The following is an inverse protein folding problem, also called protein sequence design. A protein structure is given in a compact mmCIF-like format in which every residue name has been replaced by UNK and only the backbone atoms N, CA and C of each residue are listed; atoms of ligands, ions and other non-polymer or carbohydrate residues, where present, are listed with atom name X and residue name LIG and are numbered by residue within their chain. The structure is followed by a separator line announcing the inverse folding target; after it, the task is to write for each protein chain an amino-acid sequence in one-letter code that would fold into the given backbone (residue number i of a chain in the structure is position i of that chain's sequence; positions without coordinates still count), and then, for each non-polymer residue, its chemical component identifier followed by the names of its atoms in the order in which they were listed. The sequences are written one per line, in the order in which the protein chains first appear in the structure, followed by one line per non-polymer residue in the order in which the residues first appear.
data_IF_564105618767
#
_entry.id   IF_564105618767
#
_cell.length_a   1.000
_cell.length_b   1.000
_cell.length_c   1.000
_cell.angle_alpha   90.00
_cell.angle_beta   90.00
_cell.angle_gamma   90.00
#
_symmetry.space_group_name_H-M   'P 1'
#
loop_
_entity.id
_entity.type
_entity.pdbx_description
1 polymer ?
#
# COMPACT_ATOMS: atom_id res chain seq x y z
N UNK A 1 53.93 7.16 -16.82
CA UNK A 1 52.62 7.85 -16.45
C UNK A 1 51.55 6.49 -15.87
N UNK A 2 51.54 5.62 -15.01
CA UNK A 2 50.58 4.81 -14.91
C UNK A 2 49.43 5.11 -14.25
N UNK A 3 48.34 5.51 -14.52
CA UNK A 3 47.00 5.19 -14.03
C UNK A 3 46.37 4.42 -13.43
N UNK A 4 46.22 4.34 -12.43
CA UNK A 4 45.44 3.34 -10.99
C UNK A 4 44.40 3.38 -11.36
N UNK A 5 44.15 1.82 -12.67
CA UNK A 5 42.45 1.50 -12.69
C UNK A 5 41.64 1.45 -11.17
N UNK A 6 40.81 1.78 -10.47
CA UNK A 6 40.35 1.72 -8.70
C UNK A 6 39.01 0.93 -9.72
N UNK A 7 39.12 -0.01 -9.65
CA UNK A 7 37.94 -1.22 -9.54
C UNK A 7 36.97 -0.38 -8.62
N UNK A 8 35.90 -0.33 -8.73
CA UNK A 8 34.71 -0.24 -8.52
C UNK A 8 34.34 -1.54 -7.63
N UNK A 9 34.86 -2.17 -6.47
CA UNK A 9 34.09 -3.35 -6.01
C UNK A 9 32.50 -2.95 -5.95
N UNK A 10 31.42 -3.27 -6.59
CA UNK A 10 30.42 -3.05 -6.62
C UNK A 10 29.77 -4.07 -5.40
N UNK A 11 29.22 -3.26 -4.53
CA UNK A 11 28.79 -4.26 -3.22
C UNK A 11 27.42 -4.94 -3.99
N UNK A 12 27.21 -6.33 -3.99
CA UNK A 12 26.24 -7.11 -4.70
C UNK A 12 24.85 -6.69 -3.96
N UNK A 13 25.12 -5.77 -2.80
CA UNK A 13 23.68 -5.71 -1.67
C UNK A 13 23.53 -4.09 -2.15
N UNK A 14 23.81 -3.32 -2.90
CA UNK A 14 23.73 -1.74 -2.84
C UNK A 14 22.33 -2.18 -3.74
N UNK A 15 20.97 -2.34 -2.96
CA UNK A 15 19.58 -2.01 -3.72
C UNK A 15 19.56 -0.48 -3.99
N UNK A 16 19.33 -0.10 -5.68
CA UNK A 16 19.03 1.21 -6.06
C UNK A 16 17.86 1.89 -5.33
N UNK A 17 18.77 3.04 -5.23
CA UNK A 17 17.94 4.07 -5.19
C UNK A 17 16.36 3.79 -6.12
N UNK A 18 15.51 3.89 -5.34
CA UNK A 18 13.50 3.81 -6.02
C UNK A 18 13.56 5.11 -6.64
N UNK A 19 13.19 4.83 -8.11
CA UNK A 19 12.34 6.35 -8.76
C UNK A 19 12.00 6.97 -8.42
N UNK A 20 11.85 8.15 -7.89
CA UNK A 20 11.38 9.73 -7.14
C UNK A 20 10.37 9.30 -7.93
N UNK A 21 9.55 9.39 -9.44
CA UNK A 21 8.69 9.19 -10.06
C UNK A 21 6.96 7.82 -9.76
N UNK A 22 8.03 6.99 -9.02
CA UNK A 22 7.35 5.81 -8.64
C UNK A 22 6.77 6.28 -6.04
N UNK A 23 7.12 7.15 -6.06
CA UNK A 23 7.54 7.49 -4.17
C UNK A 23 6.29 8.44 -4.35
N UNK A 24 5.47 7.89 -3.39
CA UNK A 24 4.49 9.32 -2.87
C UNK A 24 5.27 10.18 -1.82
N UNK A 25 4.52 11.66 -1.48
CA UNK A 25 5.23 12.23 -0.47
C UNK A 25 5.37 11.53 0.85
N UNK A 26 4.93 10.64 1.63
CA UNK A 26 5.23 9.81 2.64
C UNK A 26 6.41 8.99 2.31
N UNK A 27 6.33 8.81 0.99
CA UNK A 27 8.19 7.89 1.12
C UNK A 27 7.60 6.79 1.09
N UNK A 28 6.12 6.12 0.00
CA UNK A 28 6.11 4.69 0.05
C UNK A 28 6.33 4.60 -1.39
N UNK A 29 6.68 3.65 -1.96
CA UNK A 29 7.01 2.96 -3.42
C UNK A 29 5.20 2.48 -4.07
N UNK A 30 5.32 2.89 -4.90
CA UNK A 30 3.97 2.51 -5.64
C UNK A 30 4.02 1.52 -6.98
N UNK A 31 3.04 0.60 -6.84
CA UNK A 31 3.64 -0.63 -8.23
C UNK A 31 2.65 -0.02 -9.39
N UNK A 32 3.09 0.01 -10.54
CA UNK A 32 2.83 0.57 -11.48
C UNK A 32 0.63 -0.29 -12.01
N UNK A 33 0.55 -1.16 -11.34
CA UNK A 33 -1.10 -1.60 -10.97
C UNK A 33 -1.20 -2.35 -9.91
N UNK A 34 -2.35 -3.08 -9.32
CA UNK A 34 -3.03 -3.19 -8.33
C UNK A 34 -3.88 -4.10 -9.27
N UNK A 35 -3.58 -5.59 -9.18
CA UNK A 35 -4.90 -6.52 -9.23
C UNK A 35 -5.53 -7.16 -8.30
N UNK A 36 -6.85 -7.71 -8.86
CA UNK A 36 -7.35 -8.36 -7.56
C UNK A 36 -6.59 -8.95 -7.25
N UNK A 37 -5.95 -10.25 -7.58
CA UNK A 37 -4.85 -11.08 -7.26
C UNK A 37 -4.19 -10.39 -5.97
N UNK A 38 -3.84 -9.44 -6.03
CA UNK A 38 -2.98 -9.25 -5.19
C UNK A 38 -3.03 -8.23 -3.85
N UNK A 39 -4.41 -7.58 -3.67
CA UNK A 39 -4.98 -8.08 -2.47
C UNK A 39 -6.42 -8.35 -2.07
N UNK A 40 -6.29 -8.46 -0.68
CA UNK A 40 -6.90 -9.72 -0.09
C UNK A 40 -8.13 -8.82 0.15
N UNK A 41 -9.36 -8.42 -0.57
CA UNK A 41 -10.69 -7.78 0.00
C UNK A 41 -11.75 -8.99 0.83
N UNK A 42 -11.87 -9.56 0.29
CA UNK A 42 -12.84 -10.96 1.50
C UNK A 42 -12.17 -11.35 2.20
N UNK A 43 -13.02 -12.06 2.67
CA UNK A 43 -12.48 -12.88 4.19
C UNK A 43 -11.82 -14.38 4.11
N UNK A 44 -10.77 -15.15 3.96
CA UNK A 44 -10.56 -15.93 3.67
C UNK A 44 -11.18 -17.24 3.96
N UNK A 45 -11.82 -17.34 4.69
CA UNK A 45 -12.95 -18.11 4.88
C UNK A 45 -14.10 -18.30 4.48
N UNK A 46 -14.72 -17.23 3.85
CA UNK A 46 -15.93 -17.02 3.38
C UNK A 46 -16.04 -15.20 2.26
N UNK A 47 -15.55 -16.00 1.18
CA UNK A 47 -15.70 -14.66 0.27
C UNK A 47 -16.87 -13.34 -0.16
N UNK A 48 -18.29 -14.39 0.33
CA UNK A 48 -19.38 -13.68 0.41
C UNK A 48 -19.18 -12.33 1.73
N UNK A 49 -17.98 -12.12 2.79
CA UNK A 49 -17.68 -11.17 3.67
C UNK A 49 -16.45 -10.55 3.20
N UNK A 50 -16.78 -9.23 3.48
CA UNK A 50 -15.69 -8.27 3.50
C UNK A 50 -14.30 -8.56 4.35
N UNK A 51 -12.90 -9.05 4.21
CA UNK A 51 -11.36 -8.75 5.24
C UNK A 51 -11.97 -7.91 6.30
N UNK A 52 -11.36 -8.77 7.60
CA UNK A 52 -11.77 -7.96 8.58
C UNK A 52 -10.75 -6.51 8.70
N UNK A 53 -10.00 -6.42 8.29
CA UNK A 53 -9.24 -4.98 8.12
C UNK A 53 -9.97 -3.83 7.65
N UNK A 54 -10.82 -4.66 6.74
CA UNK A 54 -11.73 -3.49 5.98
C UNK A 54 -13.50 -3.46 6.73
N UNK A 55 -13.94 -4.69 6.95
CA UNK A 55 -15.02 -4.76 8.07
C UNK A 55 -16.16 -4.30 6.99
N UNK A 56 -17.34 -3.58 8.14
CA UNK A 56 -18.40 -2.76 8.17
C UNK A 56 -19.04 -1.65 8.28
N UNK A 57 -19.37 -0.39 7.79
CA UNK A 57 -19.72 0.79 8.36
C UNK A 57 -20.00 0.69 9.59
N UNK A 58 -20.11 1.68 10.73
CA UNK A 58 -20.55 1.41 11.94
C UNK A 58 -19.91 0.35 13.10
N UNK A 59 -19.20 0.04 12.61
CA UNK A 59 -18.01 -1.35 13.25
C UNK A 59 -16.75 -1.34 13.54
N UNK A 60 -15.92 -1.78 14.65
CA UNK A 60 -14.40 -1.86 14.54
C UNK A 60 -13.97 -2.56 13.22
N UNK A 61 -13.05 -2.23 12.53
CA UNK A 61 -12.17 -1.56 13.26
C UNK A 61 -12.26 0.24 12.64
N UNK A 62 -13.98 0.07 11.81
CA UNK A 62 -14.54 1.46 11.44
C UNK A 62 -13.68 2.16 10.22
N UNK A 63 -13.20 0.79 9.32
CA UNK A 63 -12.12 1.30 8.03
C UNK A 63 -12.96 2.06 7.36
N UNK A 64 -14.32 1.62 6.95
CA UNK A 64 -15.19 2.07 6.42
C UNK A 64 -16.29 3.04 6.58
N UNK A 65 -15.91 3.82 8.03
CA UNK A 65 -16.51 4.85 8.75
C UNK A 65 -17.20 4.36 9.84
N UNK A 66 -17.76 5.61 11.10
CA UNK A 66 -17.82 4.89 12.49
C UNK A 66 -19.38 4.92 12.45
N UNK A 67 -19.80 5.43 11.29
CA UNK A 67 -21.53 5.20 11.28
C UNK A 67 -22.47 4.49 10.56
N UNK A 68 -23.16 3.20 10.63
CA UNK A 68 -23.30 2.46 9.49
C UNK A 68 -24.14 3.16 8.36
N UNK A 69 -24.86 4.60 8.30
CA UNK A 69 -25.13 4.65 7.69
C UNK A 69 -24.38 6.32 6.58
N UNK A 70 -23.51 6.48 7.66
CA UNK A 70 -23.13 7.77 6.89
C UNK A 70 -23.14 8.71 6.55
N UNK A 71 -23.06 9.67 5.55
CA UNK A 71 -23.36 10.52 4.84
C UNK A 71 -24.99 10.77 4.31
N UNK A 72 -25.18 9.19 4.31
CA UNK A 72 -26.80 9.20 3.80
C UNK A 72 -27.65 9.37 4.54
N UNK A 73 -27.25 9.50 6.32
CA UNK A 73 -28.11 9.85 7.03
C UNK A 73 -27.71 11.39 7.70
N UNK A 74 -26.38 11.96 7.90
CA UNK A 74 -26.43 13.40 8.07
C UNK A 74 -24.86 13.33 7.98
N UNK A 75 -24.54 14.44 7.10
CA UNK A 75 -23.74 15.19 6.29
C UNK A 75 -22.50 15.43 7.47
N UNK A 76 -21.02 15.64 6.83
CA UNK A 76 -20.54 16.02 7.81
C UNK A 76 -20.45 17.32 8.12
N UNK A 77 -20.08 17.84 9.37
CA UNK A 77 -19.70 19.24 10.08
C UNK A 77 -18.43 19.36 10.42
#
# INVERSE_FOLDING_TARGET
MTKIDQGKTQDPNATSAPDPETVTISGYEVDPCYGPAQIQTTSEDDVSRTQDRIGTPGSYPFTRGIHPEMYRKRLWT
#
